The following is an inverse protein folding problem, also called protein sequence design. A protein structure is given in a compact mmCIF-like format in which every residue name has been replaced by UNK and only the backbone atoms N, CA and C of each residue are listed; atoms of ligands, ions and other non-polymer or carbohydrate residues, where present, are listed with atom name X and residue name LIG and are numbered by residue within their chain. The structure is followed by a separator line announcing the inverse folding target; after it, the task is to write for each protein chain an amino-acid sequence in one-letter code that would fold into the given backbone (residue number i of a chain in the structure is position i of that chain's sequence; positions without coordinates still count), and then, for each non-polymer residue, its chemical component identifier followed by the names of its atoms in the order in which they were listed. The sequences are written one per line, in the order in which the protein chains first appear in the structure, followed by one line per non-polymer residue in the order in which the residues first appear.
data_IF_565068441804
#
_entry.id   IF_565068441804
#
_cell.length_a   1.000
_cell.length_b   1.000
_cell.length_c   1.000
_cell.angle_alpha   90.00
_cell.angle_beta   90.00
_cell.angle_gamma   90.00
#
_symmetry.space_group_name_H-M   'P 1'
#
loop_
_entity.id
_entity.type
_entity.pdbx_description
1 polymer ?
#
# COMPACT_ATOMS: atom_id res chain seq x y z
N UNK A 1 -1.14 -47.20 -120.58
CA UNK A 1 -2.35 -47.99 -120.48
C UNK A 1 -2.13 -48.13 -118.74
N UNK A 2 -3.12 -47.38 -117.86
CA UNK A 2 -2.82 -47.62 -116.39
C UNK A 2 -1.67 -46.63 -115.92
N UNK A 3 -2.70 -45.71 -115.10
CA UNK A 3 -2.77 -44.78 -114.14
C UNK A 3 -2.98 -45.41 -112.66
N UNK A 4 -1.89 -45.33 -112.09
CA UNK A 4 -2.46 -45.59 -109.90
C UNK A 4 -2.12 -44.29 -109.72
N UNK A 5 -3.21 -44.16 -109.12
CA UNK A 5 -3.83 -42.42 -107.92
C UNK A 5 -3.08 -43.30 -106.33
N UNK A 6 -2.12 -43.00 -106.04
CA UNK A 6 -2.13 -42.51 -104.79
C UNK A 6 -1.90 -41.52 -103.95
N UNK A 7 -2.98 -40.70 -104.13
CA UNK A 7 -3.11 -39.32 -102.36
C UNK A 7 -3.15 -39.85 -101.46
N UNK A 8 -1.99 -39.36 -100.97
CA UNK A 8 -1.78 -39.53 -99.30
C UNK A 8 -2.09 -38.60 -98.66
N UNK A 9 -2.80 -38.66 -97.87
CA UNK A 9 -3.51 -37.98 -96.90
C UNK A 9 -2.47 -38.03 -95.72
N UNK A 10 -1.68 -37.14 -95.67
CA UNK A 10 -0.45 -36.28 -94.75
C UNK A 10 -0.56 -35.26 -93.85
N UNK A 11 -1.92 -34.51 -94.38
CA UNK A 11 -2.02 -33.04 -93.94
C UNK A 11 -2.82 -32.87 -92.61
N UNK A 12 -3.77 -33.71 -92.66
CA UNK A 12 -4.59 -33.49 -91.31
C UNK A 12 -3.95 -33.68 -90.01
N UNK A 13 -2.77 -35.26 -90.02
CA UNK A 13 -2.19 -35.54 -88.02
C UNK A 13 -1.33 -33.68 -88.34
N UNK A 14 -0.82 -33.02 -89.14
CA UNK A 14 0.44 -32.55 -88.53
C UNK A 14 -0.64 -30.90 -87.78
N UNK A 15 -1.83 -30.54 -88.42
CA UNK A 15 -2.36 -29.55 -87.90
C UNK A 15 -3.44 -29.91 -86.22
N UNK A 16 -3.54 -31.03 -86.14
CA UNK A 16 -3.88 -31.44 -85.15
C UNK A 16 -3.14 -31.23 -83.88
N UNK A 17 -1.58 -32.05 -84.01
CA UNK A 17 -0.70 -31.89 -82.72
C UNK A 17 -0.37 -30.51 -82.93
N UNK A 18 -0.06 -29.84 -83.77
CA UNK A 18 0.14 -28.21 -83.64
C UNK A 18 -0.32 -27.33 -82.96
N UNK A 19 -2.06 -27.37 -83.14
CA UNK A 19 -3.08 -26.74 -82.01
C UNK A 19 -2.89 -27.42 -81.17
N UNK A 20 -2.77 -28.79 -80.49
CA UNK A 20 -2.49 -29.45 -79.17
C UNK A 20 -1.25 -28.79 -78.66
N UNK A 21 -0.50 -28.38 -78.81
CA UNK A 21 0.59 -28.25 -78.71
C UNK A 21 0.98 -26.17 -78.53
N UNK A 22 -0.53 -25.81 -79.11
CA UNK A 22 -0.47 -24.04 -78.96
C UNK A 22 -1.57 -24.47 -77.91
N UNK A 23 -2.44 -24.91 -77.73
CA UNK A 23 -3.46 -24.84 -76.47
C UNK A 23 -2.36 -24.88 -75.27
N UNK A 24 -1.80 -25.93 -75.46
CA UNK A 24 -0.98 -26.68 -74.01
C UNK A 24 -0.05 -25.11 -73.60
N UNK A 25 0.60 -24.64 -74.30
CA UNK A 25 1.55 -23.31 -74.27
C UNK A 25 0.88 -22.72 -74.11
N UNK A 26 -0.73 -22.00 -74.79
CA UNK A 26 -1.88 -21.22 -73.93
C UNK A 26 -1.99 -21.44 -72.54
N UNK A 27 -2.32 -22.91 -72.32
CA UNK A 27 -2.69 -23.10 -70.91
C UNK A 27 -1.67 -22.75 -69.81
N UNK A 28 -0.72 -23.05 -70.36
CA UNK A 28 0.92 -23.04 -69.31
C UNK A 28 0.75 -21.39 -69.21
N UNK A 29 0.55 -20.31 -69.98
CA UNK A 29 1.26 -19.30 -70.06
C UNK A 29 -0.20 -18.49 -69.34
N UNK A 30 -1.58 -19.11 -68.70
CA UNK A 30 -2.27 -18.58 -68.14
C UNK A 30 -2.31 -18.80 -66.84
N UNK A 31 -1.74 -19.81 -66.61
CA UNK A 31 -1.38 -20.35 -65.16
C UNK A 31 -0.41 -19.45 -64.58
N UNK A 32 0.68 -19.31 -65.56
CA UNK A 32 2.05 -18.42 -65.50
C UNK A 32 1.69 -17.16 -64.69
N UNK A 33 0.96 -16.52 -65.55
CA UNK A 33 0.21 -15.66 -65.20
C UNK A 33 -0.81 -15.02 -64.03
N UNK A 34 -1.62 -16.46 -63.73
CA UNK A 34 -2.32 -16.20 -62.51
C UNK A 34 -1.44 -16.68 -61.37
N UNK A 35 -0.40 -17.42 -61.35
CA UNK A 35 0.80 -17.69 -60.32
C UNK A 35 1.22 -15.74 -59.74
N UNK A 36 1.79 -15.44 -61.43
CA UNK A 36 2.45 -14.07 -61.04
C UNK A 36 1.54 -12.82 -60.85
N UNK A 37 0.04 -13.12 -61.25
CA UNK A 37 -1.01 -12.13 -60.21
C UNK A 37 -0.91 -12.74 -58.76
N UNK A 38 -1.17 -13.71 -58.17
CA UNK A 38 -1.08 -13.97 -56.79
C UNK A 38 -0.04 -13.83 -56.23
N UNK A 39 0.81 -13.74 -56.90
CA UNK A 39 2.55 -13.48 -55.83
C UNK A 39 2.67 -12.07 -55.94
N UNK A 40 2.31 -11.14 -57.14
CA UNK A 40 2.29 -9.41 -57.26
C UNK A 40 1.40 -9.13 -55.53
N UNK A 41 -0.19 -10.12 -55.45
CA UNK A 41 -1.17 -9.51 -54.81
C UNK A 41 -0.66 -10.30 -53.15
N UNK A 42 0.40 -11.16 -52.96
CA UNK A 42 0.52 -11.32 -51.81
C UNK A 42 1.86 -10.20 -51.82
N UNK A 43 2.72 -10.29 -52.25
CA UNK A 43 3.50 -9.19 -52.28
C UNK A 43 3.12 -7.83 -51.89
N UNK A 44 2.27 -7.25 -52.63
CA UNK A 44 1.40 -5.68 -52.23
C UNK A 44 0.91 -5.99 -50.20
N UNK A 45 0.00 -7.11 -50.43
CA UNK A 45 -0.21 -6.94 -48.86
C UNK A 45 0.72 -6.83 -48.19
N UNK A 46 2.10 -7.82 -48.32
CA UNK A 46 3.36 -7.86 -47.45
C UNK A 46 3.61 -6.61 -47.28
N UNK A 47 3.88 -5.54 -48.60
CA UNK A 47 4.42 -4.19 -48.52
C UNK A 47 3.44 -3.47 -47.51
N UNK A 48 2.24 -3.91 -48.12
CA UNK A 48 1.49 -2.38 -47.50
C UNK A 48 1.37 -2.64 -46.08
N UNK A 49 1.63 -4.42 -45.43
CA UNK A 49 1.91 -4.98 -43.76
C UNK A 49 3.32 -3.79 -43.77
N UNK A 50 3.90 -4.15 -44.02
CA UNK A 50 5.39 -2.91 -43.96
C UNK A 50 4.95 -1.73 -43.48
N UNK A 51 4.54 -1.14 -44.39
CA UNK A 51 4.11 -0.05 -44.50
C UNK A 51 3.32 0.58 -43.18
N UNK A 52 2.11 -0.11 -42.97
CA UNK A 52 1.30 -0.19 -41.80
C UNK A 52 2.29 0.03 -40.24
N UNK A 53 2.87 -1.16 -40.87
CA UNK A 53 4.07 -1.39 -39.00
C UNK A 53 5.28 -0.37 -38.84
N UNK A 54 5.47 0.32 -39.69
CA UNK A 54 6.41 1.60 -39.79
C UNK A 54 6.13 2.60 -39.80
N UNK A 55 4.86 3.14 -40.19
CA UNK A 55 4.08 4.02 -39.80
C UNK A 55 3.65 4.10 -38.30
N UNK A 56 3.19 2.89 -38.14
CA UNK A 56 3.14 3.04 -36.28
C UNK A 56 4.13 3.07 -35.27
N UNK A 57 5.50 2.54 -35.74
CA UNK A 57 6.39 2.97 -35.26
C UNK A 57 6.78 4.24 -35.55
N UNK A 58 6.84 5.05 -36.66
CA UNK A 58 6.94 6.61 -36.70
C UNK A 58 6.15 7.05 -35.29
N UNK A 59 4.89 7.30 -35.81
CA UNK A 59 3.63 7.18 -34.29
C UNK A 59 4.02 7.40 -33.22
N UNK A 60 4.47 5.88 -32.90
CA UNK A 60 5.41 6.07 -31.54
C UNK A 60 6.01 6.94 -31.08
N UNK A 61 7.26 6.88 -31.64
CA UNK A 61 8.47 7.82 -31.93
C UNK A 61 8.23 9.05 -31.58
N UNK A 62 6.92 9.95 -32.27
CA UNK A 62 6.63 11.08 -31.95
C UNK A 62 5.72 11.13 -30.71
N UNK A 63 5.60 10.73 -30.49
CA UNK A 63 4.16 10.33 -29.55
C UNK A 63 5.01 11.19 -27.93
N UNK A 64 4.21 11.50 -27.51
CA UNK A 64 4.87 12.02 -26.24
C UNK A 64 4.51 10.61 -25.12
N UNK A 65 5.66 10.56 -24.00
CA UNK A 65 5.69 9.33 -23.54
C UNK A 65 3.96 9.00 -22.84
N UNK A 66 3.58 10.59 -22.08
CA UNK A 66 2.01 9.50 -22.01
C UNK A 66 1.11 8.96 -23.10
N UNK A 67 0.83 9.44 -24.00
CA UNK A 67 1.00 9.00 -25.31
C UNK A 67 0.99 7.81 -25.64
N UNK A 68 1.94 7.25 -25.56
CA UNK A 68 2.92 6.04 -25.78
C UNK A 68 2.23 4.74 -24.70
N UNK A 69 2.41 5.61 -23.16
CA UNK A 69 1.32 4.56 -22.19
C UNK A 69 -0.10 4.39 -22.29
N UNK A 70 -0.25 5.10 -23.03
CA UNK A 70 -1.70 5.14 -23.68
C UNK A 70 -2.46 4.03 -24.40
N UNK A 71 -1.48 4.52 -25.69
CA UNK A 71 -1.87 3.52 -26.84
C UNK A 71 -1.24 2.18 -26.29
N UNK A 72 -0.10 1.76 -25.64
CA UNK A 72 0.17 0.40 -25.41
C UNK A 72 -1.03 -0.41 -24.00
N UNK A 73 -1.70 0.26 -23.89
CA UNK A 73 -2.62 -0.04 -22.81
C UNK A 73 -4.19 -0.27 -23.80
N UNK A 74 -4.02 0.10 -24.54
CA UNK A 74 -5.02 0.29 -25.15
C UNK A 74 -5.00 -0.62 -26.51
N UNK A 75 -4.13 -1.21 -27.22
CA UNK A 75 -3.28 -2.48 -27.46
C UNK A 75 -3.68 -3.76 -26.70
N UNK A 76 -2.90 -3.57 -25.81
CA UNK A 76 -2.92 -5.02 -24.50
C UNK A 76 -4.43 -4.90 -24.36
N UNK A 77 -5.35 -3.90 -24.24
CA UNK A 77 -6.88 -4.33 -24.31
C UNK A 77 -7.58 -4.39 -25.03
N UNK A 78 -7.29 -4.07 -25.94
CA UNK A 78 -7.66 -5.00 -28.00
C UNK A 78 -7.50 -6.00 -27.94
N UNK A 79 -6.26 -6.51 -27.34
CA UNK A 79 -5.69 -8.11 -27.60
C UNK A 79 -6.51 -8.79 -26.59
N UNK A 80 -6.67 -8.67 -25.18
CA UNK A 80 -7.60 -9.23 -24.53
C UNK A 80 -8.53 -9.40 -25.01
N UNK A 81 -9.36 -8.31 -24.98
CA UNK A 81 -10.12 -8.73 -25.39
C UNK A 81 -10.98 -9.37 -27.26
N UNK A 82 -10.32 -9.39 -27.74
CA UNK A 82 -9.92 -10.40 -29.13
C UNK A 82 -10.04 -11.89 -29.05
N UNK A 83 -8.83 -12.32 -27.92
CA UNK A 83 -8.41 -13.25 -27.50
C UNK A 83 -8.36 -14.44 -26.52
N UNK A 84 -8.55 -13.55 -25.99
CA UNK A 84 -8.55 -13.80 -24.45
C UNK A 84 -9.94 -14.81 -23.86
N UNK A 85 -9.83 -16.25 -23.51
CA UNK A 85 -11.18 -16.44 -23.08
C UNK A 85 -12.01 -16.85 -21.49
N UNK A 86 -11.38 -16.04 -20.77
CA UNK A 86 -11.78 -15.49 -19.68
C UNK A 86 -12.47 -14.52 -19.53
N UNK A 87 -13.02 -14.03 -18.22
CA UNK A 87 -13.80 -12.53 -18.08
C UNK A 87 -12.96 -11.94 -17.89
N UNK A 88 -13.53 -10.57 -18.52
CA UNK A 88 -12.39 -9.79 -17.55
C UNK A 88 -12.50 -8.54 -16.55
N UNK A 89 -12.07 -8.45 -15.53
CA UNK A 89 -12.29 -7.66 -14.29
C UNK A 89 -11.59 -6.16 -14.74
N UNK A 90 -12.45 -5.42 -15.48
CA UNK A 90 -11.98 -4.16 -15.21
C UNK A 90 -11.60 -3.41 -14.06
N UNK A 91 -12.79 -3.53 -13.15
CA UNK A 91 -12.17 -2.58 -11.73
C UNK A 91 -10.37 -3.58 -11.20
N UNK A 92 -10.22 -4.50 -11.29
CA UNK A 92 -8.94 -5.09 -11.21
C UNK A 92 -7.73 -4.33 -11.59
N UNK A 93 -8.32 -4.45 -13.44
CA UNK A 93 -7.09 -4.01 -14.08
C UNK A 93 -6.95 -2.30 -14.22
N UNK A 94 -7.88 -1.41 -14.05
CA UNK A 94 -7.59 -0.18 -13.34
C UNK A 94 -6.95 0.01 -11.99
N UNK A 95 -7.26 -0.47 -11.01
CA UNK A 95 -6.16 -0.63 -9.86
C UNK A 95 -5.06 -1.19 -10.51
N UNK A 96 -4.91 -2.11 -10.94
CA UNK A 96 -3.61 -2.55 -11.05
C UNK A 96 -2.58 -2.11 -12.26
N UNK A 97 -3.04 -1.28 -13.17
CA UNK A 97 -2.37 -0.11 -14.07
C UNK A 97 -1.70 0.82 -13.54
N UNK A 98 -2.78 1.25 -12.36
CA UNK A 98 -2.61 2.60 -11.42
C UNK A 98 -1.40 1.96 -10.64
N UNK A 99 -1.21 0.99 -10.24
CA UNK A 99 -0.26 0.52 -9.16
C UNK A 99 0.91 0.18 -9.83
N UNK A 100 1.04 -0.29 -10.84
CA UNK A 100 2.04 -0.79 -11.88
C UNK A 100 3.01 0.39 -12.42
N UNK A 101 1.84 2.24 -12.65
CA UNK A 101 2.59 2.78 -12.74
C UNK A 101 3.96 3.59 -11.61
N UNK A 102 2.35 3.33 -9.83
CA UNK A 102 3.58 4.15 -8.83
C UNK A 102 4.48 2.84 -8.61
N UNK A 103 4.91 1.95 -9.20
CA UNK A 103 5.97 1.20 -8.92
C UNK A 103 7.10 1.60 -9.51
N UNK A 104 6.60 1.82 -11.08
CA UNK A 104 7.70 2.08 -12.15
C UNK A 104 7.77 3.84 -11.86
N UNK A 105 7.32 4.42 -10.96
CA UNK A 105 7.70 5.32 -10.47
C UNK A 105 9.00 5.57 -9.39
N UNK A 106 9.13 4.26 -8.99
CA UNK A 106 9.96 3.76 -7.79
C UNK A 106 9.54 4.86 -6.08
N UNK A 107 8.10 5.12 -6.34
CA UNK A 107 7.73 5.70 -5.09
C UNK A 107 7.27 4.69 -4.42
N UNK A 108 8.40 4.18 -3.04
CA UNK A 108 8.32 3.26 -1.88
C UNK A 108 6.90 3.43 -1.46
N UNK A 109 6.87 4.18 -0.80
CA UNK A 109 5.70 4.68 -0.10
C UNK A 109 3.88 4.94 -1.04
N UNK A 110 4.54 5.46 -2.19
CA UNK A 110 3.17 5.70 -3.14
C UNK A 110 2.05 4.45 -2.80
N UNK A 111 0.73 4.32 -2.98
CA UNK A 111 0.11 3.60 -3.39
C UNK A 111 -1.84 4.25 -4.05
N UNK A 112 -1.80 3.58 -4.47
CA UNK A 112 -3.76 3.50 -4.95
C UNK A 112 -4.62 3.53 -3.79
N UNK A 113 -5.60 4.25 -3.40
CA UNK A 113 -6.41 4.07 -2.96
C UNK A 113 -8.37 3.72 -3.45
N UNK A 114 -8.85 2.59 -3.83
CA UNK A 114 -9.84 2.90 -4.44
C UNK A 114 -11.16 3.51 -3.19
N UNK A 115 -12.14 4.23 -3.73
CA UNK A 115 -13.11 5.01 -3.46
C UNK A 115 -13.38 4.03 -2.01
N UNK A 116 -13.31 3.02 -2.12
CA UNK A 116 -14.05 2.71 -0.21
C UNK A 116 -12.39 2.46 0.52
N UNK A 117 -11.32 2.37 -0.06
CA UNK A 117 -10.03 2.15 0.85
C UNK A 117 -9.49 3.62 0.84
N UNK A 118 -10.06 4.61 -0.07
CA UNK A 118 -9.55 6.09 0.45
C UNK A 118 -10.87 6.49 1.37
N UNK A 119 -11.93 6.40 1.87
CA UNK A 119 -13.21 6.75 3.00
C UNK A 119 -12.41 5.78 4.31
N UNK A 120 -12.02 4.79 4.30
CA UNK A 120 -11.52 3.45 4.81
C UNK A 120 -10.35 4.77 5.91
N UNK A 121 -9.38 4.94 4.69
CA UNK A 121 -8.19 6.05 4.85
C UNK A 121 -8.72 7.13 6.00
N UNK A 122 -9.47 7.73 5.42
CA UNK A 122 -9.89 8.97 6.20
C UNK A 122 -10.35 8.87 7.28
N UNK A 123 -11.11 7.87 7.58
CA UNK A 123 -11.98 7.42 8.74
C UNK A 123 -10.72 7.06 9.94
N UNK A 124 -9.89 6.27 9.41
CA UNK A 124 -8.79 5.94 10.08
C UNK A 124 -7.45 7.13 10.76
N UNK A 125 -7.44 8.02 9.66
CA UNK A 125 -6.59 9.09 10.34
C UNK A 125 -7.72 10.35 11.21
N UNK A 126 -9.02 10.25 11.53
CA UNK A 126 -9.76 10.77 11.76
C UNK A 126 -10.69 10.14 13.22
N UNK A 127 -9.39 8.55 13.80
CA UNK A 127 -10.39 8.17 14.66
C UNK A 127 -11.80 7.27 14.67
N UNK A 128 -11.69 7.36 13.94
CA UNK A 128 -13.51 6.45 13.02
C UNK A 128 -12.88 5.21 12.62
N UNK A 129 -13.94 4.06 13.11
CA UNK A 129 -13.82 3.40 12.88
C UNK A 129 -15.17 2.79 12.86
N UNK A 130 -15.91 1.97 11.42
CA UNK A 130 -16.78 1.39 11.52
C UNK A 130 -16.72 0.11 11.87
N UNK A 131 -17.76 -0.81 12.77
CA UNK A 131 -16.93 -1.99 13.09
C UNK A 131 -17.26 -2.18 14.65
N UNK A 132 -16.77 -3.55 14.93
CA UNK A 132 -16.82 -3.74 16.26
C UNK A 132 -16.03 -3.28 17.79
N UNK A 133 -15.05 -2.57 16.87
CA UNK A 133 -13.82 -1.91 18.07
C UNK A 133 -12.94 -3.25 18.51
N UNK A 134 -12.51 -4.21 17.65
CA UNK A 134 -10.97 -4.61 17.76
C UNK A 134 -9.94 -4.28 17.27
N UNK A 135 -8.71 -4.53 18.00
CA UNK A 135 -7.91 -4.98 16.68
C UNK A 135 -7.27 -6.61 17.07
N UNK A 136 -6.69 -7.02 15.60
CA UNK A 136 -6.22 -8.32 15.72
C UNK A 136 -4.98 -8.59 15.12
N UNK A 137 -4.62 -9.79 15.33
CA UNK A 137 -3.26 -10.77 14.56
C UNK A 137 -3.72 -11.87 14.09
N UNK A 138 -3.15 -12.25 12.89
CA UNK A 138 -3.26 -13.43 12.65
C UNK A 138 -2.31 -14.08 12.73
N UNK A 139 -2.00 -15.65 13.41
CA UNK A 139 -0.83 -16.15 14.17
C UNK A 139 -1.36 -17.36 14.13
N UNK A 140 -0.49 -18.52 13.42
CA UNK A 140 -0.90 -20.13 13.65
C UNK A 140 -2.46 -19.95 12.90
N UNK A 141 -2.83 -19.96 11.94
CA UNK A 141 -4.36 -19.71 11.42
C UNK A 141 -4.89 -19.49 12.21
N UNK A 142 -4.96 -18.89 13.14
CA UNK A 142 -5.46 -18.00 13.53
C UNK A 142 -5.80 -16.41 14.26
N UNK A 143 -7.23 -15.95 14.56
CA UNK A 143 -6.98 -14.47 14.86
C UNK A 143 -7.16 -14.38 16.07
N UNK A 144 -6.40 -13.46 16.56
CA UNK A 144 -6.40 -13.39 18.34
C UNK A 144 -6.49 -11.54 18.02
N UNK A 145 -7.68 -11.54 19.06
CA UNK A 145 -7.99 -9.58 19.33
C UNK A 145 -6.96 -9.41 20.42
N UNK A 146 -5.99 -8.54 19.76
CA UNK A 146 -4.59 -7.85 20.58
C UNK A 146 -5.35 -6.29 21.13
N UNK A 147 -6.42 -6.01 20.79
CA UNK A 147 -6.90 -4.73 21.54
C UNK A 147 -8.54 -4.55 21.60
N UNK A 148 -9.15 -4.05 22.15
CA UNK A 148 -10.23 -3.69 22.74
C UNK A 148 -10.74 -2.46 23.10
N UNK A 149 -11.53 -1.54 22.03
CA UNK A 149 -11.62 -0.31 22.40
C UNK A 149 -12.54 -0.21 23.61
N UNK A 150 -12.64 0.81 24.37
CA UNK A 150 -13.08 1.39 25.47
C UNK A 150 -14.63 1.82 24.94
N UNK A 151 -16.05 1.09 25.49
CA UNK A 151 -17.14 1.38 25.06
C UNK A 151 -17.43 1.24 23.31
N UNK A 152 -16.99 0.05 23.24
CA UNK A 152 -17.05 -0.52 21.30
C UNK A 152 -17.93 -1.40 21.90
N UNK A 153 -18.99 -1.97 20.79
CA UNK A 153 -19.52 -2.95 20.57
C UNK A 153 -18.93 -4.41 21.28
N UNK A 154 -17.33 -4.69 20.76
CA UNK A 154 -16.89 -5.45 21.59
C UNK A 154 -16.79 -5.47 22.92
N UNK A 155 -16.56 -4.65 23.02
CA UNK A 155 -16.03 -4.28 24.93
C UNK A 155 -17.78 -4.35 25.44
N UNK A 156 -18.31 -4.08 24.99
CA UNK A 156 -20.04 -4.09 25.57
C UNK A 156 -20.39 -5.75 25.36
N UNK A 157 -19.86 -6.37 24.36
CA UNK A 157 -20.22 -8.26 24.47
C UNK A 157 -19.58 -9.00 24.84
N UNK A 158 -18.14 -8.38 25.64
CA UNK A 158 -17.09 -8.54 26.38
C UNK A 158 -16.28 -9.62 25.94
N UNK A 159 -15.35 -8.94 24.76
CA UNK A 159 -14.45 -9.76 24.01
C UNK A 159 -13.47 -8.76 25.13
N UNK A 160 -12.42 -10.05 24.90
CA UNK A 160 -11.28 -9.15 25.92
C UNK A 160 -9.94 -9.81 24.77
N UNK A 161 -8.57 -8.97 25.17
CA UNK A 161 -7.94 -8.88 24.55
C UNK A 161 -6.80 -10.26 24.89
N UNK A 162 -6.72 -10.68 23.57
CA UNK A 162 -6.15 -12.44 24.14
C UNK A 162 -7.17 -13.58 23.53
N UNK A 163 -8.42 -13.03 23.23
CA UNK A 163 -9.59 -13.73 22.62
C UNK A 163 -9.21 -14.23 21.47
N UNK A 164 -9.58 -15.40 21.03
CA UNK A 164 -9.55 -16.40 20.03
C UNK A 164 -10.67 -16.13 19.10
N UNK A 165 -10.60 -15.80 17.91
CA UNK A 165 -11.29 -15.70 17.05
C UNK A 165 -11.51 -17.18 16.17
N UNK A 166 -12.26 -17.67 16.10
CA UNK A 166 -12.25 -19.05 15.16
C UNK A 166 -13.04 -18.94 13.49
N UNK A 167 -14.41 -17.98 13.84
CA UNK A 167 -15.17 -17.89 12.76
C UNK A 167 -15.61 -16.32 12.55
N UNK A 168 -16.01 -16.53 11.79
CA UNK A 168 -16.49 -15.13 11.29
C UNK A 168 -18.08 -15.46 10.41
N UNK A 169 -18.62 -14.96 10.42
CA UNK A 169 -20.42 -15.32 9.71
C UNK A 169 -20.45 -16.61 8.91
N UNK A 170 -19.90 -17.54 10.58
CA UNK A 170 -19.90 -19.33 10.04
C UNK A 170 -18.76 -19.67 8.71
N UNK A 171 -17.49 -18.84 8.67
CA UNK A 171 -16.05 -18.89 7.63
C UNK A 171 -14.95 -19.20 8.89
N UNK A 172 -14.65 -20.01 8.71
CA UNK A 172 -13.49 -20.44 9.73
C UNK A 172 -12.14 -19.17 8.82
N UNK A 173 -11.67 -18.82 10.05
CA UNK A 173 -10.55 -17.89 10.00
C UNK A 173 -9.29 -17.87 9.02
N UNK A 174 -9.05 -19.23 9.42
CA UNK A 174 -7.65 -20.11 8.19
C UNK A 174 -8.32 -20.15 6.98
N UNK A 175 -9.67 -20.24 6.71
CA UNK A 175 -9.67 -19.86 5.09
C UNK A 175 -9.94 -18.56 4.97
N UNK A 176 -10.35 -17.51 5.57
CA UNK A 176 -10.55 -16.25 4.92
C UNK A 176 -9.24 -15.43 5.49
N UNK A 177 -8.27 -15.55 5.85
CA UNK A 177 -6.91 -15.10 6.16
C UNK A 177 -7.38 -13.77 7.05
N UNK A 178 -6.19 -12.92 7.54
CA UNK A 178 -6.25 -12.11 7.90
C UNK A 178 -7.40 -10.91 7.27
N UNK A 179 -7.12 -10.97 5.88
CA UNK A 179 -7.86 -9.45 5.18
C UNK A 179 -9.27 -9.57 4.96
N UNK A 180 -9.56 -10.74 4.62
CA UNK A 180 -11.13 -11.78 4.91
C UNK A 180 -11.48 -11.59 6.01
N UNK A 181 -11.11 -11.88 7.25
CA UNK A 181 -11.62 -11.62 8.25
C UNK A 181 -11.88 -10.20 8.92
N UNK A 182 -10.81 -9.41 8.43
CA UNK A 182 -11.15 -7.97 8.60
C UNK A 182 -12.15 -7.45 8.12
N UNK A 183 -12.49 -7.77 6.76
CA UNK A 183 -13.36 -7.36 5.83
C UNK A 183 -14.95 -7.81 6.14
N UNK A 184 -14.67 -9.17 6.68
CA UNK A 184 -16.59 -9.31 7.42
C UNK A 184 -16.30 -8.41 9.21
N UNK A 185 -15.72 -8.56 9.63
CA UNK A 185 -15.67 -7.78 10.94
C UNK A 185 -16.16 -6.35 10.97
N UNK A 186 -15.49 -5.78 9.81
CA UNK A 186 -16.43 -4.37 9.33
C UNK A 186 -17.47 -4.23 8.38
N UNK A 187 -17.90 -3.29 8.30
CA UNK A 187 -19.31 -3.01 7.31
C UNK A 187 -19.93 -1.95 7.83
N UNK A 188 -21.27 -1.99 7.38
CA UNK A 188 -22.18 -0.36 7.45
C UNK A 188 -22.57 -0.48 9.07
N UNK A 189 -22.77 0.41 9.40
CA UNK A 189 -22.67 1.24 10.43
C UNK A 189 -24.50 0.10 11.10
N UNK A 190 -25.13 0.09 12.05
CA UNK A 190 -25.87 -0.98 12.36
C UNK A 190 -26.37 -2.25 12.26
N UNK A 191 -25.45 -2.78 11.03
CA UNK A 191 -25.55 -3.86 10.67
C UNK A 191 -24.74 -5.00 11.78
N UNK A 192 -24.66 -6.45 11.96
CA UNK A 192 -25.15 -7.25 12.84
C UNK A 192 -23.37 -8.50 12.35
N UNK A 193 -22.73 -8.87 12.99
CA UNK A 193 -21.87 -9.92 12.41
C UNK A 193 -21.68 -11.10 13.87
N UNK A 194 -21.74 -11.89 13.07
CA UNK A 194 -21.56 -13.68 14.15
C UNK A 194 -20.12 -13.61 14.48
N UNK A 195 -19.87 -13.53 15.18
CA UNK A 195 -18.15 -14.08 15.07
C UNK A 195 -18.36 -15.43 16.67
N UNK A 196 -17.25 -16.71 16.61
CA UNK A 196 -17.21 -17.47 17.07
C UNK A 196 -16.16 -17.50 17.62
N UNK A 197 -16.01 -17.16 18.88
CA UNK A 197 -14.54 -17.36 19.83
C UNK A 197 -14.28 -18.81 20.37
N UNK A 198 -12.97 -18.95 20.85
CA UNK A 198 -12.86 -20.60 21.56
C UNK A 198 -14.46 -20.94 22.45
N UNK A 199 -14.78 -20.67 23.11
CA UNK A 199 -15.79 -20.40 24.17
C UNK A 199 -17.32 -20.12 24.25
N UNK A 200 -17.77 -19.11 23.18
CA UNK A 200 -19.09 -19.01 23.05
C UNK A 200 -19.37 -18.08 21.30
N UNK A 201 -20.86 -17.78 20.80
CA UNK A 201 -21.03 -17.39 20.03
C UNK A 201 -21.26 -15.80 20.17
N UNK A 202 -21.01 -15.16 19.47
CA UNK A 202 -21.46 -13.53 19.59
C UNK A 202 -21.84 -12.76 18.36
N UNK A 203 -23.26 -12.31 18.95
CA UNK A 203 -23.69 -11.73 17.46
C UNK A 203 -23.58 -10.06 17.96
N UNK A 204 -22.52 -9.13 17.07
CA UNK A 204 -22.30 -8.06 17.76
C UNK A 204 -23.10 -7.22 16.37
N UNK A 205 -23.31 -6.59 17.23
CA UNK A 205 -24.13 -5.12 16.47
C UNK A 205 -22.62 -4.00 16.08
N UNK A 206 -22.28 -3.30 14.55
CA UNK A 206 -21.36 -2.43 14.04
C UNK A 206 -21.99 -1.57 14.37
N UNK A 207 -20.87 -0.22 15.15
CA UNK A 207 -21.26 1.08 15.67
C UNK A 207 -20.04 2.11 14.82
N UNK A 208 -20.22 2.91 14.98
CA UNK A 208 -19.20 4.29 14.92
C UNK A 208 -18.35 3.87 16.22
N UNK A 209 -16.95 3.82 16.60
CA UNK A 209 -16.31 3.60 17.34
C UNK A 209 -15.36 4.86 17.07
N UNK A 210 -14.78 5.14 18.59
CA UNK A 210 -14.17 6.20 18.31
C UNK A 210 -12.48 5.81 18.59
N UNK A 211 -11.43 5.48 18.20
CA UNK A 211 -10.48 4.95 18.89
C UNK A 211 -9.47 5.75 19.16
N UNK A 212 -9.11 4.99 20.88
CA UNK A 212 -8.32 5.66 21.71
C UNK A 212 -6.94 4.83 20.70
N UNK A 213 -6.41 6.52 20.36
CA UNK A 213 -4.65 5.96 20.07
C UNK A 213 -3.34 5.78 20.98
N UNK A 214 -4.09 6.66 21.90
CA UNK A 214 -2.87 6.40 23.50
C UNK A 214 -3.45 5.73 24.51
N UNK A 215 -3.23 4.89 25.09
CA UNK A 215 -2.70 4.27 26.26
C UNK A 215 -1.91 4.56 27.59
N UNK A 216 -2.55 4.73 28.75
CA UNK A 216 -1.36 5.40 29.77
C UNK A 216 -1.81 4.50 31.09
N UNK A 217 -0.59 3.97 31.59
CA UNK A 217 -0.73 3.61 33.20
C UNK A 217 0.30 4.33 34.35
N UNK A 218 0.64 4.21 35.25
CA UNK A 218 1.39 4.92 35.96
C UNK A 218 1.88 3.34 36.97
N UNK A 219 3.10 3.25 36.53
CA UNK A 219 4.20 1.92 37.29
C UNK A 219 5.52 2.63 37.78
N UNK A 220 5.63 2.20 39.30
CA UNK A 220 6.45 2.96 40.14
C UNK A 220 6.73 4.56 39.74
N UNK A 221 5.85 5.57 40.29
CA UNK A 221 5.63 6.79 39.65
C UNK A 221 6.32 7.26 38.55
N UNK A 222 6.43 6.09 37.51
CA UNK A 222 6.77 6.49 36.14
C UNK A 222 5.19 6.87 35.20
N UNK A 223 5.36 7.37 34.53
CA UNK A 223 4.17 7.45 33.57
C UNK A 223 4.21 6.61 32.16
N UNK A 224 4.11 5.99 31.86
CA UNK A 224 3.65 5.12 31.17
C UNK A 224 2.80 5.29 29.45
N UNK A 225 3.04 5.49 28.62
CA UNK A 225 2.41 6.53 27.66
C UNK A 225 2.60 5.34 26.08
N UNK A 226 2.22 4.81 26.15
CA UNK A 226 1.44 3.68 24.67
C UNK A 226 0.80 4.58 23.46
N UNK A 227 1.76 5.32 22.55
CA UNK A 227 0.93 6.00 21.15
C UNK A 227 1.31 5.31 19.98
N UNK A 228 -0.11 4.71 19.69
CA UNK A 228 -0.09 3.92 18.80
C UNK A 228 -0.29 4.28 17.42
N UNK A 229 -0.57 5.36 16.90
CA UNK A 229 -0.90 6.03 15.78
C UNK A 229 -0.95 7.70 16.14
N UNK A 230 -0.72 8.37 15.30
CA UNK A 230 -0.82 10.07 15.53
C UNK A 230 -1.63 10.45 14.34
N UNK A 231 -2.92 10.49 15.30
CA UNK A 231 -4.28 10.95 14.35
C UNK A 231 -5.35 11.84 15.43
N UNK A 232 -6.34 12.88 14.24
CA UNK A 232 -6.73 13.87 14.74
C UNK A 232 -7.13 14.41 15.69
N UNK A 233 -7.13 13.53 17.04
CA UNK A 233 -7.33 13.82 18.08
C UNK A 233 -6.19 13.15 19.28
N UNK A 234 -4.97 12.89 18.66
CA UNK A 234 -4.10 12.63 19.87
C UNK A 234 -3.19 13.51 20.19
N UNK A 235 -3.21 14.44 19.84
CA UNK A 235 -2.27 15.58 20.43
C UNK A 235 -3.27 15.83 21.57
N UNK A 236 -4.22 16.35 21.23
CA UNK A 236 -5.34 16.91 22.32
C UNK A 236 -5.55 15.79 23.63
N UNK A 237 -5.59 14.70 23.15
CA UNK A 237 -5.45 13.58 24.03
C UNK A 237 -4.20 13.47 25.20
N UNK A 238 -3.24 13.40 24.23
CA UNK A 238 -2.10 13.35 25.09
C UNK A 238 -1.61 14.32 25.64
N UNK A 239 -2.04 15.75 25.69
CA UNK A 239 -1.94 16.51 26.76
C UNK A 239 -2.73 16.71 27.40
N UNK A 240 -3.71 16.06 27.50
CA UNK A 240 -4.55 16.03 28.53
C UNK A 240 -4.33 14.61 29.68
N UNK A 241 -3.61 13.94 28.87
CA UNK A 241 -2.95 12.69 29.32
C UNK A 241 -1.60 13.40 30.57
N UNK A 242 -1.04 13.91 29.84
CA UNK A 242 0.27 14.68 30.45
C UNK A 242 -0.34 15.31 31.78
N UNK A 243 -1.34 16.21 31.47
CA UNK A 243 -1.47 17.13 32.21
C UNK A 243 -2.46 16.21 33.95
N UNK A 244 -3.34 15.29 33.37
CA UNK A 244 -3.67 14.35 34.83
C UNK A 244 -1.80 14.06 35.38
N UNK A 245 -1.36 13.38 34.70
CA UNK A 245 -0.16 12.45 35.03
C UNK A 245 0.81 13.90 36.16
N UNK A 246 1.13 14.62 35.61
CA UNK A 246 2.11 16.12 36.54
C UNK A 246 1.00 16.48 37.41
N UNK A 247 -0.33 16.27 37.50
CA UNK A 247 -0.90 16.58 38.52
C UNK A 247 -1.18 15.80 39.71
N UNK A 248 -0.81 14.57 39.11
CA UNK A 248 -0.24 13.23 40.36
C UNK A 248 1.16 13.24 40.78
N UNK A 249 2.00 14.52 40.19
CA UNK A 249 2.89 14.39 40.48
C UNK A 249 4.05 13.67 39.97
N UNK A 250 3.63 13.21 38.91
CA UNK A 250 4.57 12.05 37.81
C UNK A 250 5.65 13.33 37.00
N UNK A 251 6.67 13.18 37.31
CA UNK A 251 7.44 13.81 36.59
C UNK A 251 8.51 12.73 35.46
N UNK A 252 8.52 11.57 35.44
CA UNK A 252 9.23 10.60 34.54
C UNK A 252 8.28 10.24 33.52
N UNK A 253 8.56 9.88 32.41
CA UNK A 253 8.07 9.27 31.44
C UNK A 253 8.42 8.49 30.57
N UNK A 254 7.63 7.55 29.95
CA UNK A 254 8.18 5.87 29.51
C UNK A 254 7.21 6.67 28.04
N UNK A 255 7.39 7.07 26.65
CA UNK A 255 6.48 6.85 25.42
C UNK A 255 7.13 5.74 24.87
N UNK A 256 5.61 4.75 25.13
CA UNK A 256 6.12 3.57 23.91
C UNK A 256 5.73 3.69 22.25
N UNK A 257 6.93 3.34 21.24
CA UNK A 257 5.76 3.89 19.86
C UNK A 257 6.38 2.19 19.26
N UNK A 258 6.66 1.38 20.04
CA UNK A 258 7.04 0.03 19.24
C UNK A 258 5.55 -0.50 18.43
N UNK A 259 5.48 -0.71 17.17
CA UNK A 259 4.32 -0.64 16.26
C UNK A 259 3.86 0.33 15.98
N UNK A 260 4.28 1.69 15.99
CA UNK A 260 3.31 2.70 15.75
C UNK A 260 4.31 3.02 13.88
N UNK A 261 3.39 2.71 12.98
CA UNK A 261 3.71 3.31 12.15
C UNK A 261 3.58 4.86 11.19
N UNK A 262 3.14 5.84 12.45
CA UNK A 262 3.46 7.53 12.18
C UNK A 262 1.86 8.05 12.28
N UNK A 263 1.32 8.59 11.28
CA UNK A 263 0.19 9.00 11.31
C UNK A 263 -0.06 10.65 10.68
N UNK A 264 -0.67 11.30 11.51
CA UNK A 264 -0.43 12.90 10.96
C UNK A 264 0.49 13.90 11.13
N UNK A 265 1.29 14.76 9.96
CA UNK A 265 1.91 15.52 10.14
C UNK A 265 1.40 16.43 11.68
N UNK A 266 0.61 16.81 11.28
CA UNK A 266 -0.18 18.11 12.52
C UNK A 266 -0.08 17.77 13.77
N UNK A 267 -0.61 16.42 13.99
CA UNK A 267 -0.89 15.63 15.18
C UNK A 267 0.54 15.51 16.05
N UNK A 268 1.21 15.01 15.30
CA UNK A 268 2.78 14.91 15.86
C UNK A 268 3.64 16.31 15.72
N UNK A 269 3.27 17.23 15.24
CA UNK A 269 4.09 18.55 15.49
C UNK A 269 3.51 19.30 16.33
N UNK A 270 2.50 19.01 16.67
CA UNK A 270 1.42 19.64 17.80
C UNK A 270 1.74 18.70 19.43
N UNK A 271 1.69 17.47 19.26
CA UNK A 271 2.65 16.55 20.55
C UNK A 271 3.57 17.24 20.87
N UNK A 272 4.50 17.10 19.88
CA UNK A 272 5.71 17.47 19.98
C UNK A 272 6.34 18.94 20.84
N UNK A 273 5.34 20.02 20.28
CA UNK A 273 5.35 21.31 20.44
C UNK A 273 5.37 21.52 22.21
N UNK A 274 4.29 20.45 22.88
CA UNK A 274 3.81 20.39 24.40
C UNK A 274 5.11 19.95 24.78
N UNK A 275 6.33 19.07 24.38
CA UNK A 275 7.69 18.27 25.21
C UNK A 275 8.90 18.89 24.88
N UNK A 276 8.60 19.72 23.95
CA UNK A 276 10.26 20.70 23.39
C UNK A 276 10.29 21.89 23.55
N UNK A 277 11.39 22.76 24.02
CA UNK A 277 11.55 23.72 24.40
C UNK A 277 11.93 24.61 23.03
N UNK A 278 10.89 26.38 22.95
CA UNK A 278 11.45 27.19 21.74
C UNK A 278 12.33 26.62 21.04
N UNK A 279 12.07 25.94 19.26
CA UNK A 279 13.31 25.49 18.43
C UNK A 279 12.24 25.23 17.63
N UNK A 280 13.14 24.72 16.30
CA UNK A 280 12.55 24.06 15.28
C UNK A 280 12.46 22.22 15.42
N UNK A 281 10.97 21.89 14.99
CA UNK A 281 10.26 21.06 15.24
C UNK A 281 10.89 20.11 14.62
N UNK A 282 10.63 20.28 12.97
CA UNK A 282 10.67 20.20 11.75
C UNK A 282 10.74 20.95 10.80
N UNK A 283 11.11 20.98 9.73
CA UNK A 283 11.85 21.41 8.32
C UNK A 283 10.96 20.66 7.61
N UNK A 284 9.98 20.34 6.45
CA UNK A 284 9.91 20.10 5.22
C UNK A 284 10.19 20.15 4.25
N UNK A 285 10.33 19.83 3.47
CA UNK A 285 11.33 20.33 1.58
C UNK A 285 10.64 19.59 0.91
N UNK A 286 9.46 20.21 -0.13
CA UNK A 286 9.16 19.56 -1.47
C UNK A 286 9.91 19.41 -2.50
N UNK A 287 9.49 19.02 -4.14
CA UNK A 287 10.03 18.45 -5.22
C UNK A 287 11.12 20.04 -5.63
N UNK A 288 10.41 21.18 -5.09
CA UNK A 288 10.68 22.71 -6.35
C UNK A 288 11.84 22.92 -5.39
N UNK A 289 12.55 22.51 -3.79
CA UNK A 289 13.14 22.85 -2.84
C UNK A 289 12.38 24.00 -1.87
N UNK A 290 10.70 24.12 -2.07
CA UNK A 290 10.14 24.83 -1.49
C UNK A 290 10.29 24.41 0.19
N UNK A 291 10.75 25.31 1.44
CA UNK A 291 10.97 24.94 2.73
C UNK A 291 9.50 25.49 3.90
N UNK A 292 9.06 24.70 4.38
CA UNK A 292 8.25 24.59 5.41
C UNK A 292 8.56 24.32 6.73
N UNK A 293 8.58 25.25 7.87
CA UNK A 293 9.02 25.14 9.36
C UNK A 293 8.14 24.91 10.45
N UNK A 294 8.30 23.87 10.97
CA UNK A 294 7.09 24.33 12.04
C UNK A 294 7.93 24.00 13.35
N UNK A 295 7.82 24.93 14.65
CA UNK A 295 8.28 24.91 15.92
C UNK A 295 7.93 25.18 16.81
N UNK A 296 8.29 24.97 17.54
CA UNK A 296 7.93 24.82 18.73
C UNK A 296 7.69 26.21 20.18
N UNK A 297 6.85 26.48 20.70
CA UNK A 297 6.96 27.42 21.32
C UNK A 297 7.83 27.73 22.73
N UNK A 298 7.39 28.07 23.91
CA UNK A 298 8.37 28.28 25.10
C UNK A 298 7.43 27.48 26.38
N UNK A 299 6.79 26.80 25.95
CA UNK A 299 5.79 26.20 27.26
C UNK A 299 6.33 24.31 26.57
N UNK A 300 7.10 23.90 27.64
CA UNK A 300 7.29 22.57 27.28
C UNK A 300 7.09 21.48 28.54
N UNK A 301 7.11 20.25 28.95
CA UNK A 301 6.99 20.04 29.65
C UNK A 301 8.57 19.02 30.55
N UNK A 302 8.58 19.95 31.90
CA UNK A 302 9.85 19.11 32.44
C UNK A 302 9.87 17.62 32.68
N UNK A 303 11.02 17.08 32.68
CA UNK A 303 11.04 15.47 33.64
C UNK A 303 11.98 14.72 32.08
N UNK A 304 12.01 13.12 32.82
CA UNK A 304 13.04 12.32 32.34
C UNK A 304 11.85 11.74 31.15
N UNK A 305 12.54 11.60 30.24
CA UNK A 305 11.87 11.03 28.83
C UNK A 305 12.85 9.63 28.64
N UNK A 306 11.93 8.38 28.70
CA UNK A 306 12.63 7.19 27.58
C UNK A 306 11.68 6.92 26.65
N UNK A 307 11.79 6.70 25.61
CA UNK A 307 11.27 6.72 24.10
C UNK A 307 11.47 5.07 23.69
N UNK A 308 10.83 3.78 23.81
CA UNK A 308 10.57 2.79 23.09
C UNK A 308 10.35 2.77 21.80
N UNK A 309 11.50 1.79 21.18
CA UNK A 309 10.98 1.99 19.69
C UNK A 309 11.36 0.74 19.34
N UNK A 310 10.55 0.24 17.71
CA UNK A 310 11.11 -1.05 16.74
C UNK A 310 11.11 -0.93 15.53
N UNK A 311 11.49 -1.87 14.86
CA UNK A 311 11.11 -1.75 13.04
C UNK A 311 10.48 -1.32 12.65
N UNK A 312 9.12 -1.20 13.42
CA UNK A 312 7.75 -1.08 12.63
C UNK A 312 7.48 0.21 13.19
N UNK A 313 8.05 0.99 13.98
CA UNK A 313 8.16 2.48 14.08
C UNK A 313 8.21 3.33 13.03
N UNK A 314 7.91 3.98 12.73
CA UNK A 314 7.81 4.61 10.90
C UNK A 314 7.35 6.17 11.12
N UNK A 315 7.52 6.62 10.35
CA UNK A 315 6.82 8.66 10.09
C UNK A 315 7.05 9.42 10.86
N UNK A 316 5.61 9.67 11.32
CA UNK A 316 5.88 10.63 12.16
C UNK A 316 6.38 10.20 13.75
N UNK A 317 6.50 8.59 14.10
CA UNK A 317 6.60 8.39 15.36
C UNK A 317 8.17 8.11 15.07
N UNK A 318 8.51 8.07 14.14
CA UNK A 318 10.15 8.60 13.85
C UNK A 318 10.61 10.04 14.00
N UNK A 319 9.69 10.69 13.48
CA UNK A 319 9.92 12.37 13.76
C UNK A 319 9.31 12.80 15.43
N UNK A 320 8.92 11.95 15.79
CA UNK A 320 8.94 12.28 17.51
C UNK A 320 9.90 11.58 18.25
N UNK A 321 10.33 10.64 18.04
CA UNK A 321 11.75 10.39 18.30
C UNK A 321 12.96 10.69 18.37
N UNK A 322 13.15 11.05 17.30
CA UNK A 322 14.27 12.25 16.56
C UNK A 322 14.34 13.64 16.99
N UNK A 323 12.91 14.47 17.12
CA UNK A 323 12.62 15.55 17.57
C UNK A 323 13.46 15.48 19.08
N UNK A 324 13.11 14.51 19.89
CA UNK A 324 13.43 14.91 21.68
C UNK A 324 14.78 13.90 21.35
N UNK A 325 15.59 13.41 20.78
CA UNK A 325 17.05 13.34 20.73
C UNK A 325 17.52 14.70 20.30
N UNK A 326 17.66 14.60 19.16
CA UNK A 326 17.96 16.27 19.48
C UNK A 326 18.27 17.52 20.18
N UNK A 327 16.93 17.23 20.86
CA UNK A 327 16.70 18.09 21.94
C UNK A 327 17.42 17.42 23.06
N UNK A 328 17.91 16.48 23.20
CA UNK A 328 18.43 15.48 24.33
C UNK A 328 17.46 15.41 25.53
N UNK A 329 16.10 15.20 25.28
CA UNK A 329 14.80 15.22 25.86
C UNK A 329 14.77 13.77 26.56
N UNK A 330 15.11 12.69 25.78
CA UNK A 330 14.50 11.11 25.52
C UNK A 330 16.30 10.68 25.65
N UNK A 331 16.42 9.24 26.28
CA UNK A 331 16.87 8.22 25.86
C UNK A 331 15.90 7.58 25.18
N UNK A 332 16.65 6.70 23.92
CA UNK A 332 15.79 5.83 23.14
C UNK A 332 16.48 4.35 23.27
N UNK A 333 15.61 3.49 23.38
CA UNK A 333 15.90 2.02 23.60
C UNK A 333 15.16 1.24 22.66
N UNK A 334 15.74 0.16 22.21
CA UNK A 334 15.21 -0.79 21.63
C UNK A 334 15.66 -1.30 20.14
N UNK A 335 15.08 -1.59 19.03
CA UNK A 335 16.00 -1.53 17.59
C UNK A 335 15.74 -0.28 16.80
N UNK A 336 16.37 -0.56 15.81
CA UNK A 336 16.28 -0.09 14.73
C UNK A 336 14.72 0.68 13.90
N UNK A 337 14.25 1.77 13.68
CA UNK A 337 13.65 1.94 13.21
C UNK A 337 13.70 1.85 11.34
N UNK A 338 11.77 1.96 10.80
CA UNK A 338 11.85 1.88 9.67
C UNK A 338 12.36 2.47 8.55
N UNK A 339 12.64 3.85 9.06
CA UNK A 339 13.23 4.40 7.54
C UNK A 339 12.08 5.35 6.94
N UNK A 340 11.39 5.91 7.07
CA UNK A 340 10.73 6.48 6.35
C UNK A 340 10.88 8.30 7.03
N UNK A 341 11.47 8.74 5.87
CA UNK A 341 11.81 10.17 6.10
C UNK A 341 11.62 11.29 4.77
N UNK A 342 10.09 10.41 4.60
CA UNK A 342 9.03 11.36 3.83
C UNK A 342 7.48 11.74 4.49
N UNK A 343 6.90 12.55 3.84
CA UNK A 343 6.01 12.61 4.17
C UNK A 343 5.09 12.41 2.95
N UNK A 344 3.76 11.69 2.91
CA UNK A 344 2.72 11.59 1.65
C UNK A 344 1.57 12.15 1.40
N UNK A 345 1.01 13.02 0.55
CA UNK A 345 0.23 13.09 0.65
C UNK A 345 -0.65 12.59 -0.29
N UNK A 346 -2.38 12.58 0.15
CA UNK A 346 -3.30 11.57 -0.17
C UNK A 346 -3.96 12.75 -1.36
N UNK A 347 -3.65 13.01 -2.77
CA UNK A 347 -4.44 13.71 -3.76
C UNK A 347 -5.61 12.42 -4.48
N UNK A 348 -6.84 13.35 -4.66
CA UNK A 348 -8.29 12.74 -5.25
C UNK A 348 -8.04 12.63 -6.98
N UNK A 349 -8.24 11.17 -7.06
CA UNK A 349 -8.41 11.47 -8.60
C UNK A 349 -10.33 11.23 -8.80
N UNK A 350 -10.47 10.81 -10.54
CA UNK A 350 -11.67 10.90 -10.60
C UNK A 350 -12.63 10.03 -9.88
N UNK A 351 -11.64 8.45 -9.66
CA UNK A 351 -12.08 6.86 -8.76
C UNK A 351 -11.10 7.00 -7.89
N UNK A 352 -11.25 7.14 -6.80
CA UNK A 352 -10.32 6.88 -5.72
C UNK A 352 -9.29 8.07 -5.42
N UNK A 353 -8.00 7.70 -4.98
CA UNK A 353 -6.86 8.53 -4.32
C UNK A 353 -5.96 8.34 -4.70
N UNK A 354 -4.40 8.80 -5.25
CA UNK A 354 -3.33 8.61 -4.98
C UNK A 354 -2.23 8.99 -3.31
N UNK A 355 -1.85 8.28 -2.75
CA UNK A 355 -1.17 8.80 -1.79
C UNK A 355 0.46 8.66 -2.51
N UNK A 356 0.54 9.87 -2.50
CA UNK A 356 2.26 10.13 -3.04
C UNK A 356 3.11 11.01 -2.24
N UNK A 357 4.64 9.90 -2.02
CA UNK A 357 5.86 10.78 -0.86
C UNK A 357 6.31 12.34 -1.72
N UNK A 358 5.29 13.60 -1.19
CA UNK A 358 5.84 14.97 -1.89
C UNK A 358 6.75 15.73 -1.17
N UNK A 359 7.22 15.01 -0.03
CA UNK A 359 8.47 16.01 0.46
C UNK A 359 8.95 15.52 1.57
N UNK A 360 10.57 15.51 2.07
CA UNK A 360 11.82 15.02 2.85
C UNK A 360 11.08 15.84 3.64
N UNK A 361 11.47 15.07 4.99
CA UNK A 361 11.23 16.33 6.56
C UNK A 361 12.94 15.85 6.79
N UNK A 362 13.28 16.93 7.61
CA UNK A 362 14.65 17.17 8.40
C UNK A 362 14.27 17.60 10.07
N UNK A 363 14.92 16.97 10.66
CA UNK A 363 14.65 17.72 12.43
C UNK A 363 15.72 19.20 12.33
N UNK A 364 15.83 19.40 14.20
CA UNK A 364 16.79 20.61 14.03
C UNK A 364 18.05 20.10 13.68
N UNK A 365 18.78 18.88 14.15
CA UNK A 365 20.07 18.27 13.71
C UNK A 365 20.40 18.37 11.90
N UNK A 366 19.11 18.40 10.89
CA UNK A 366 19.45 18.33 9.60
C UNK A 366 19.63 16.85 9.07
N UNK A 367 19.44 15.89 9.83
CA UNK A 367 19.51 14.63 10.03
C UNK A 367 17.87 14.64 8.74
N UNK A 368 17.99 13.87 7.37
CA UNK A 368 16.84 13.35 6.74
C UNK A 368 17.62 11.31 7.47
N UNK A 369 16.04 10.47 7.50
CA UNK A 369 16.44 9.38 8.05
C UNK A 369 15.68 8.51 6.90
N UNK A 370 15.15 9.07 5.53
CA UNK A 370 15.33 8.06 4.52
C UNK A 370 16.14 6.91 4.67
N UNK A 371 15.10 5.59 4.32
CA UNK A 371 16.49 4.59 4.26
C UNK A 371 16.74 3.52 5.38
N UNK A 372 17.20 4.91 6.21
CA UNK A 372 18.11 4.26 7.40
C UNK A 372 17.43 4.17 8.21
N UNK A 373 16.60 4.91 9.16
CA UNK A 373 15.98 5.17 9.88
C UNK A 373 16.66 5.23 11.48
N UNK A 374 16.19 5.02 12.86
CA UNK A 374 16.39 5.77 13.68
C UNK A 374 17.42 4.61 14.46
N UNK A 375 18.70 4.93 14.73
CA UNK A 375 19.76 4.06 15.85
C UNK A 375 19.42 4.04 17.29
N UNK A 376 18.50 3.58 18.56
CA UNK A 376 18.72 3.81 19.16
C UNK A 376 19.87 4.00 19.85
N UNK A 377 19.57 4.68 21.32
CA UNK A 377 20.76 5.01 22.48
C UNK A 377 21.19 3.94 22.87
N UNK A 378 20.02 3.05 23.06
CA UNK A 378 20.54 1.70 23.97
C UNK A 378 20.05 0.11 22.30
N UNK A 379 20.72 0.15 22.31
CA UNK A 379 19.91 -1.20 21.28
C UNK A 379 19.75 -2.56 22.34
N UNK A 380 18.60 -2.59 22.14
CA UNK A 380 18.23 -3.94 23.18
C UNK A 380 16.62 -4.74 22.02
N UNK A 381 16.81 -5.63 21.79
CA UNK A 381 15.67 -6.69 21.23
C UNK A 381 14.82 -7.18 21.94
N UNK A 382 13.86 -7.19 21.77
CA UNK A 382 12.51 -7.50 22.79
C UNK A 382 12.92 -9.09 22.34
N UNK A 383 12.86 -9.80 24.25
CA UNK A 383 12.97 -11.18 24.50
C UNK A 383 12.24 -11.38 25.43
N UNK A 384 10.90 -12.43 24.99
CA UNK A 384 10.12 -12.69 25.77
C UNK A 384 9.48 -14.03 24.66
N UNK A 385 8.87 -15.00 25.10
CA UNK A 385 8.39 -16.22 24.50
C UNK A 385 6.62 -15.51 24.66
N UNK A 386 6.69 -14.79 25.16
CA UNK A 386 4.84 -13.90 25.08
C UNK A 386 4.89 -12.92 23.98
N UNK A 387 4.22 -12.79 22.94
CA UNK A 387 4.15 -11.88 21.81
C UNK A 387 3.98 -10.25 22.50
N UNK A 388 4.02 -9.23 22.26
CA UNK A 388 4.33 -7.86 23.16
C UNK A 388 2.71 -7.66 23.48
N UNK A 389 1.85 -8.08 22.80
CA UNK A 389 0.28 -7.83 23.06
C UNK A 389 -0.08 -8.55 23.90
N UNK A 390 0.79 -9.41 24.71
CA UNK A 390 -0.25 -10.30 25.67
C UNK A 390 1.16 -10.08 26.76
N UNK A 391 2.16 -9.98 26.49
CA UNK A 391 3.10 -9.69 27.42
C UNK A 391 2.80 -8.60 29.16
N UNK A 392 2.71 -9.23 30.10
CA UNK A 392 2.44 -8.55 31.34
C UNK A 392 3.89 -7.30 31.48
N UNK A 393 4.07 -5.94 32.27
CA UNK A 393 5.10 -4.84 32.22
C UNK A 393 5.98 -5.69 32.52
N UNK A 394 5.98 -7.17 33.78
CA UNK A 394 7.41 -7.46 33.92
C UNK A 394 8.26 -8.86 32.80
N UNK A 395 7.57 -8.94 32.18
CA UNK A 395 8.01 -10.26 30.82
C UNK A 395 8.22 -9.22 29.96
N UNK A 396 8.55 -7.75 29.98
CA UNK A 396 8.85 -6.88 28.65
C UNK A 396 10.37 -6.66 28.92
N UNK A 397 11.21 -6.99 29.01
CA UNK A 397 12.64 -6.70 29.20
C UNK A 397 13.25 -5.15 28.39
N UNK A 398 12.78 -4.84 27.43
CA UNK A 398 12.98 -3.64 27.15
C UNK A 398 12.02 -2.20 27.82
N UNK A 399 10.11 -2.58 28.43
CA UNK A 399 9.97 -1.68 29.56
C UNK A 399 10.72 -1.83 30.70
N UNK A 400 11.35 -2.96 31.09
CA UNK A 400 11.94 -3.07 32.50
C UNK A 400 12.97 -2.29 32.20
N UNK A 401 14.02 -2.33 31.27
CA UNK A 401 15.10 -1.12 30.91
C UNK A 401 14.85 0.27 30.56
N UNK A 402 13.60 0.48 30.12
CA UNK A 402 13.16 1.78 30.69
C UNK A 402 13.17 2.18 32.14
N UNK A 403 12.42 1.42 33.01
CA UNK A 403 11.92 1.45 33.98
C UNK A 403 13.17 1.82 35.18
N UNK A 404 14.22 0.78 34.85
CA UNK A 404 15.46 1.33 35.18
C UNK A 404 16.50 2.15 34.70
N UNK A 405 16.03 2.94 33.87
CA UNK A 405 16.54 4.00 33.39
C UNK A 405 15.79 5.36 34.17
N UNK A 406 14.93 5.37 34.36
CA UNK A 406 14.00 6.60 35.09
C UNK A 406 14.26 6.72 37.01
N UNK A 407 14.51 4.88 37.13
CA UNK A 407 14.36 4.56 38.70
C UNK A 407 15.77 5.40 39.57
N UNK A 408 16.33 6.27 39.02
CA UNK A 408 17.95 6.42 39.24
C UNK A 408 17.89 7.80 40.20
#
# INVERSE_FOLDING_TARGET
MMQDDTGIDRDTKSTKQDKKVKNWNTTILIVLIIVLIASMANLSIFIGGMQTLDNIKLRYEESTRTERIKHLIDEVDNLYNEYYTGELDYDKIEKMVINGYIIGAEDRYGMYLSGKDTTDYYNKINDRLVGIGVEVVYEDESLYVTDVYKDSPADNSGINVGDKIKSIENENVSELGLQGAVDKIKGEQGTRVNISLDNRDLTIERDLVTTSNIRYDIINDIGYIKIKCFTAGTDGLFKDIMNELQNKGIDKFIFDLRGNGGGLLDSVVETLDYLLPKGLIVRIEDRNGTITEFNSDRKYVEGEMVVIVNNETASAAELFTLALMDYNKATVIGTNTYGKGTSTTTIPLSIGSVNISTNLYYTKSGTNIEGVGIKPDIVLEYKSDVPLYRAKYSEDNQLQKALELLDK
#
